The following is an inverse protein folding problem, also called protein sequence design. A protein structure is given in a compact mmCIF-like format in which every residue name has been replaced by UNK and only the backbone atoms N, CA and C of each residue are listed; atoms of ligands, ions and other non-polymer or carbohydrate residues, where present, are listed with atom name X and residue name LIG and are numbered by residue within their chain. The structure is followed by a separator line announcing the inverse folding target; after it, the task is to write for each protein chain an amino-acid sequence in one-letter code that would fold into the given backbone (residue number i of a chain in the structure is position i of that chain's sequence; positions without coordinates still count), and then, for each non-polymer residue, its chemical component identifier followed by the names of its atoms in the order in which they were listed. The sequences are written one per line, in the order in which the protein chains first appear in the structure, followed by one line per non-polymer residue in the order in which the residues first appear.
data_IF_968219657122
#
_entry.id   IF_968219657122
#
_cell.length_a   1.000
_cell.length_b   1.000
_cell.length_c   1.000
_cell.angle_alpha   90.00
_cell.angle_beta   90.00
_cell.angle_gamma   90.00
#
_symmetry.space_group_name_H-M   'P 1'
#
loop_
_entity.id
_entity.type
_entity.pdbx_description
1 polymer ?
#
# COMPACT_ATOMS: atom_id res chain seq x y z
N UNK A 1 2.64 -9.15 10.76
CA UNK A 1 2.43 -7.77 10.57
C UNK A 1 4.16 -7.07 10.43
N UNK A 2 5.15 -7.60 11.03
CA UNK A 2 6.26 -7.00 11.43
C UNK A 2 7.27 -6.63 10.33
N UNK A 3 7.19 -7.05 8.92
CA UNK A 3 7.75 -7.28 7.63
C UNK A 3 6.60 -6.44 6.72
N UNK A 4 5.53 -6.80 6.61
CA UNK A 4 4.75 -6.25 5.81
C UNK A 4 4.33 -4.71 5.80
N UNK A 5 4.43 -4.27 6.89
CA UNK A 5 3.98 -2.80 7.07
C UNK A 5 5.55 -1.93 7.09
N UNK A 6 6.96 -2.18 6.99
CA UNK A 6 8.12 -1.40 6.90
C UNK A 6 7.81 -1.51 5.29
N UNK A 7 8.00 -2.88 4.49
CA UNK A 7 7.96 -3.08 3.26
C UNK A 7 6.84 -1.76 2.56
N UNK A 8 5.96 -1.79 2.92
CA UNK A 8 4.89 -1.20 2.16
C UNK A 8 5.10 0.75 3.26
N UNK A 9 5.70 0.99 3.68
CA UNK A 9 5.75 2.54 3.61
C UNK A 9 6.75 2.75 2.79
N UNK A 10 7.99 2.12 3.07
CA UNK A 10 9.25 2.04 2.29
C UNK A 10 8.49 2.08 0.99
N UNK A 11 7.51 1.68 0.26
CA UNK A 11 7.35 1.42 -0.97
C UNK A 11 6.43 3.06 -0.89
N UNK A 12 5.33 3.22 -0.44
CA UNK A 12 4.66 4.76 -0.79
C UNK A 12 5.79 5.39 -0.49
N UNK A 13 6.52 5.49 0.71
CA UNK A 13 8.18 6.78 -0.04
C UNK A 13 8.97 6.68 -0.71
N UNK A 14 8.98 5.79 -1.56
CA UNK A 14 10.03 5.34 -2.98
C UNK A 14 9.19 5.77 -3.83
N UNK A 15 7.68 5.31 -4.02
CA UNK A 15 7.47 5.83 -5.02
C UNK A 15 6.49 6.76 -5.28
N UNK A 16 5.83 7.42 -4.26
CA UNK A 16 4.51 8.33 -3.73
C UNK A 16 5.02 9.71 -3.32
N UNK A 17 6.14 9.41 -3.09
CA UNK A 17 7.31 10.76 -2.02
C UNK A 17 6.13 10.56 -0.64
N UNK A 18 5.54 10.00 -0.19
CA UNK A 18 4.08 10.39 0.83
C UNK A 18 4.95 9.61 2.19
N UNK A 19 3.85 9.85 3.61
CA UNK A 19 4.20 9.51 4.59
C UNK A 19 2.94 8.78 4.59
N UNK A 20 3.38 6.90 5.07
CA UNK A 20 1.24 6.52 5.21
C UNK A 20 1.82 6.25 6.89
N UNK A 21 0.38 6.54 7.45
CA UNK A 21 0.33 5.82 8.49
C UNK A 21 -1.10 4.76 8.56
N UNK A 22 -0.62 3.60 9.30
CA UNK A 22 -1.64 2.88 9.34
C UNK A 22 -2.59 2.94 10.35
N UNK A 23 -3.87 2.70 9.66
CA UNK A 23 -4.57 2.59 10.61
C UNK A 23 -5.66 1.04 11.01
N UNK A 24 -5.45 -0.21 9.97
CA UNK A 24 -5.87 -1.27 10.09
C UNK A 24 -5.29 -2.20 9.53
N UNK A 25 -5.50 -3.64 9.69
CA UNK A 25 -5.54 -4.27 8.32
C UNK A 25 -5.63 -5.51 8.88
N UNK A 26 -6.38 -6.27 7.25
CA UNK A 26 -7.14 -7.48 7.00
C UNK A 26 -5.84 -8.72 6.70
N UNK A 27 -5.91 -9.70 6.51
CA UNK A 27 -5.27 -11.07 6.69
C UNK A 27 -6.33 -11.83 5.74
N UNK A 28 -5.96 -12.10 4.46
CA UNK A 28 -6.71 -12.91 3.67
C UNK A 28 -5.98 -14.04 3.76
N UNK A 29 -6.00 -15.12 4.00
CA UNK A 29 -5.36 -16.40 4.25
C UNK A 29 -5.91 -17.14 3.36
N UNK A 30 -6.47 -16.91 2.62
CA UNK A 30 -7.21 -18.29 1.66
C UNK A 30 -5.73 -18.53 0.61
N UNK A 31 -6.13 -20.02 0.57
CA UNK A 31 -4.79 -20.58 -0.23
C UNK A 31 -4.25 -20.40 -1.74
N UNK A 32 -4.91 -19.30 -2.38
CA UNK A 32 -4.61 -18.56 -3.26
C UNK A 32 -4.08 -17.66 -2.99
N UNK A 33 -4.71 -16.59 -2.20
CA UNK A 33 -4.28 -15.31 -2.34
C UNK A 33 -3.50 -14.82 -0.96
N UNK A 34 -2.43 -15.43 -1.02
CA UNK A 34 -1.44 -14.81 0.48
C UNK A 34 -1.57 -13.58 0.61
N UNK A 35 -2.08 -12.61 1.03
CA UNK A 35 -2.45 -11.37 0.99
C UNK A 35 -2.94 -10.80 2.07
N UNK A 36 -2.08 -9.96 2.21
CA UNK A 36 -2.52 -8.55 3.44
C UNK A 36 -2.89 -7.24 2.82
N UNK A 37 -4.07 -7.16 3.05
CA UNK A 37 -4.82 -5.41 3.65
C UNK A 37 -4.44 -4.75 4.28
N UNK A 38 -3.37 -3.66 3.86
CA UNK A 38 -3.08 -2.59 5.07
C UNK A 38 -3.92 -1.54 4.47
N UNK A 39 -4.59 -0.78 5.64
CA UNK A 39 -5.54 0.18 5.82
C UNK A 39 -4.91 1.62 5.98
N UNK A 40 -4.90 2.58 5.78
CA UNK A 40 -4.30 4.07 6.53
C UNK A 40 -4.45 5.32 5.56
N UNK A 41 -3.82 5.96 6.12
CA UNK A 41 -3.69 7.39 5.49
C UNK A 41 -2.38 7.96 4.81
N UNK A 42 -2.63 9.52 4.50
CA UNK A 42 -1.23 9.30 4.17
C UNK A 42 -1.15 11.03 5.13
N UNK A 43 -0.27 11.88 5.69
CA UNK A 43 -0.19 12.65 6.56
C UNK A 43 -0.31 13.94 6.15
N UNK A 44 -1.63 14.72 6.26
CA UNK A 44 -2.08 15.62 5.57
C UNK A 44 -3.24 15.91 5.19
N UNK A 45 -3.95 14.55 5.11
CA UNK A 45 -4.70 13.42 4.15
C UNK A 45 -5.50 12.64 4.76
N UNK A 46 -5.61 12.68 6.24
CA UNK A 46 -6.11 11.56 7.21
C UNK A 46 -7.89 11.34 7.15
N UNK A 47 -8.53 12.01 6.14
CA UNK A 47 -9.77 11.63 5.84
C UNK A 47 -9.88 10.48 4.76
N UNK A 48 -8.67 10.25 3.80
CA UNK A 48 -8.62 9.82 2.27
C UNK A 48 -8.30 8.42 2.96
N UNK A 49 -9.04 7.32 2.39
CA UNK A 49 -8.41 5.71 2.64
C UNK A 49 -7.14 5.48 1.75
N UNK A 50 -6.35 4.55 1.91
CA UNK A 50 -5.19 4.06 1.29
C UNK A 50 -5.19 2.48 1.99
N UNK A 51 -5.41 1.87 0.59
CA UNK A 51 -5.27 0.44 0.78
C UNK A 51 -3.97 -0.29 0.25
N UNK A 52 -3.10 -0.76 0.81
CA UNK A 52 -1.66 -1.33 0.63
C UNK A 52 -2.34 -2.56 0.26
N UNK A 53 -2.00 -3.66 -1.00
CA UNK A 53 -2.30 -4.80 -1.26
C UNK A 53 -0.85 -5.28 -1.00
N UNK A 54 -0.27 -5.94 0.04
CA UNK A 54 0.64 -6.64 0.27
C UNK A 54 0.91 -8.47 -0.19
N UNK A 55 1.85 -9.09 -0.83
CA UNK A 55 2.04 -10.54 -0.42
C UNK A 55 2.83 -10.87 0.31
N UNK A 56 2.38 -11.85 1.11
CA UNK A 56 3.37 -11.61 1.97
C UNK A 56 3.93 -13.59 2.02
N UNK A 57 3.84 -14.35 0.79
CA UNK A 57 4.87 -15.13 0.35
C UNK A 57 6.02 -14.74 -0.78
N UNK A 58 5.69 -13.65 -1.50
CA UNK A 58 6.70 -12.84 -2.35
C UNK A 58 7.02 -11.54 -1.46
N UNK A 59 6.87 -11.03 -0.43
CA UNK A 59 7.27 -9.93 0.00
C UNK A 59 7.45 -9.00 -0.41
N UNK A 60 6.38 -8.93 -1.21
CA UNK A 60 6.34 -7.21 -2.22
C UNK A 60 5.02 -6.42 -2.14
N UNK A 61 4.72 -5.49 -2.22
CA UNK A 61 3.78 -5.18 -2.59
C UNK A 61 3.60 -4.68 -4.05
N UNK A 62 2.11 -5.19 -4.15
CA UNK A 62 1.50 -5.67 -5.46
C UNK A 62 0.45 -4.56 -6.04
N UNK A 63 -0.37 -3.75 -5.44
CA UNK A 63 -1.18 -3.10 -5.66
C UNK A 63 -1.25 -1.90 -4.36
N UNK A 64 -1.72 -1.00 -5.02
CA UNK A 64 -1.96 0.46 -4.01
C UNK A 64 -3.41 1.47 -4.32
N UNK A 65 -4.39 1.80 -3.47
CA UNK A 65 -5.82 1.95 -3.61
C UNK A 65 -5.85 3.01 -2.73
N UNK A 66 -6.37 4.60 -3.45
CA UNK A 66 -6.57 5.54 -2.73
C UNK A 66 -7.50 6.52 -3.57
N UNK A 67 -7.25 7.54 -3.35
CA UNK A 67 -8.03 8.68 -4.24
C UNK A 67 -7.15 9.29 -5.45
N UNK A 68 -7.45 9.79 -6.39
CA UNK A 68 -6.88 9.58 -7.89
C UNK A 68 -6.09 10.77 -7.75
N UNK A 69 -6.04 11.38 -6.83
CA UNK A 69 -4.64 12.68 -6.73
C UNK A 69 -3.37 11.61 -5.99
N UNK A 70 -3.92 10.62 -5.52
CA UNK A 70 -2.80 10.41 -5.15
C UNK A 70 -2.09 9.03 -5.82
N UNK A 71 -3.15 7.99 -6.47
CA UNK A 71 -2.48 7.49 -7.65
C UNK A 71 -2.11 7.94 -8.56
N UNK A 72 -2.39 9.06 -9.09
CA UNK A 72 -1.70 9.92 -9.82
C UNK A 72 -0.17 10.51 -9.43
N UNK A 73 -0.26 10.34 -8.34
CA UNK A 73 1.17 10.61 -8.02
C UNK A 73 2.35 9.76 -8.20
N UNK A 74 2.05 8.60 -8.56
CA UNK A 74 3.26 7.84 -8.39
C UNK A 74 4.73 8.17 -9.29
N UNK A 75 5.49 7.59 -8.80
CA UNK A 75 6.54 7.89 -9.57
C UNK A 75 7.57 6.90 -9.41
N UNK A 76 8.19 6.15 -10.52
CA UNK A 76 6.83 6.13 -11.88
C UNK A 76 5.96 6.19 -11.82
N UNK A 77 5.79 6.61 -13.26
CA UNK A 77 4.33 6.16 -14.02
C UNK A 77 4.43 4.30 -14.04
N UNK A 78 2.88 3.83 -14.04
CA UNK A 78 3.54 2.26 -14.21
C UNK A 78 3.12 2.34 -15.45
N UNK A 79 3.88 1.75 -16.33
CA UNK A 79 3.58 1.69 -17.81
C UNK A 79 2.56 1.10 -18.33
N UNK A 80 1.83 1.65 -19.32
CA UNK A 80 0.63 1.10 -19.47
C UNK A 80 1.13 -0.12 -20.14
N UNK A 81 0.34 -1.20 -20.45
CA UNK A 81 0.51 -1.85 -21.00
C UNK A 81 0.66 -2.14 -22.24
#
# INVERSE_FOLDING_TARGET
MEIALPISVKYIKEYYNADFVMTDYFVNSGYINSTIFIDGYIKGHEYENITITYNYKKYEVTNVMGPGWFIQSRNPKIEAP
#
